data_IF_357532471520
#
_entry.id   IF_357532471520
#
_cell.length_a   1.000
_cell.length_b   1.000
_cell.length_c   1.000
_cell.angle_alpha   90.00
_cell.angle_beta   90.00
_cell.angle_gamma   90.00
#
_symmetry.space_group_name_H-M   'P 1'
#
loop_
_entity.id
_entity.type
_entity.pdbx_description
1 polymer ?
#
# COMPACT_ATOMS: atom_id res chain seq x y z
N UNK A 1 2.71 30.88 25.71
CA UNK A 1 2.03 31.12 25.91
C UNK A 1 1.52 31.51 24.40
N UNK A 2 1.92 31.60 23.19
CA UNK A 2 2.05 32.24 22.05
C UNK A 2 1.30 31.54 20.37
N UNK A 3 1.24 30.78 20.78
CA UNK A 3 0.80 29.73 19.30
C UNK A 3 -0.75 29.02 19.20
N UNK A 4 -1.20 29.91 20.37
CA UNK A 4 -2.74 29.67 19.95
C UNK A 4 -4.12 30.82 18.55
N UNK A 5 -3.21 31.92 18.50
CA UNK A 5 -4.07 32.99 17.85
C UNK A 5 -3.60 33.06 16.33
N UNK A 6 -2.72 31.21 15.61
CA UNK A 6 -3.24 31.68 14.36
C UNK A 6 -3.79 30.22 13.68
N UNK A 7 -4.87 30.00 14.27
CA UNK A 7 -5.63 28.79 13.93
C UNK A 7 -7.21 29.09 13.71
N UNK A 8 -7.12 30.28 13.75
CA UNK A 8 -8.71 31.02 13.33
C UNK A 8 -8.66 32.16 12.32
N UNK A 9 -8.36 31.86 11.12
CA UNK A 9 -8.57 32.14 9.84
C UNK A 9 -9.47 31.59 9.37
N UNK A 10 -10.79 31.92 9.79
CA UNK A 10 -11.77 31.08 8.35
C UNK A 10 -11.61 30.99 7.17
N UNK A 11 -12.06 29.82 6.43
CA UNK A 11 -11.26 29.27 5.38
C UNK A 11 -12.16 30.37 5.19
N UNK A 12 -11.55 30.90 3.21
CA UNK A 12 -11.84 32.04 2.61
C UNK A 12 -13.65 31.82 2.02
N UNK A 13 -14.00 30.87 1.87
CA UNK A 13 -15.37 30.44 1.52
C UNK A 13 -16.31 30.92 2.73
N UNK A 14 -15.79 30.51 3.79
CA UNK A 14 -16.74 30.81 5.29
C UNK A 14 -16.79 31.88 5.61
N UNK A 15 -15.85 32.43 5.82
CA UNK A 15 -16.05 34.46 5.38
C UNK A 15 -16.97 34.68 4.39
N UNK A 16 -16.84 34.28 3.31
CA UNK A 16 -17.82 34.64 2.01
C UNK A 16 -19.54 34.11 2.04
N UNK A 17 -19.43 32.87 2.78
CA UNK A 17 -20.85 32.35 3.70
C UNK A 17 -21.23 33.68 4.42
N UNK A 18 -20.74 33.98 5.55
CA UNK A 18 -21.06 34.97 6.28
C UNK A 18 -21.17 36.37 5.72
N UNK A 19 -20.44 36.89 4.87
CA UNK A 19 -20.50 38.08 4.42
C UNK A 19 -21.63 38.54 3.71
N UNK A 20 -22.06 37.27 2.63
CA UNK A 20 -23.08 36.79 1.76
C UNK A 20 -24.66 37.26 2.84
N UNK A 21 -24.36 36.33 3.72
CA UNK A 21 -25.62 36.38 4.74
C UNK A 21 -25.91 37.76 5.18
N UNK A 22 -24.88 38.08 5.66
CA UNK A 22 -24.94 39.84 6.07
C UNK A 22 -25.50 40.70 4.75
N UNK A 23 -25.30 40.35 3.79
CA UNK A 23 -25.70 41.47 2.24
C UNK A 23 -26.49 40.97 2.10
N UNK A 24 -27.20 39.61 2.27
CA UNK A 24 -28.96 39.44 2.27
C UNK A 24 -29.69 39.96 3.34
N UNK A 25 -29.49 39.96 4.36
CA UNK A 25 -29.93 41.06 5.66
C UNK A 25 -29.78 42.25 5.71
N UNK A 26 -28.93 42.71 4.88
CA UNK A 26 -29.23 44.15 4.74
C UNK A 26 -30.18 44.66 3.63
N UNK A 27 -30.18 44.03 2.20
CA UNK A 27 -31.08 43.87 1.42
C UNK A 27 -32.57 43.81 2.01
N UNK A 28 -32.91 43.19 2.46
CA UNK A 28 -33.98 42.79 3.49
C UNK A 28 -34.78 44.01 4.14
N UNK A 29 -33.36 44.45 5.06
CA UNK A 29 -33.89 45.88 5.90
C UNK A 29 -34.11 46.78 4.77
N UNK A 30 -33.48 47.30 4.24
CA UNK A 30 -33.49 48.18 2.92
C UNK A 30 -34.88 47.87 2.06
N UNK A 31 -35.62 47.26 1.78
CA UNK A 31 -37.00 46.30 1.68
C UNK A 31 -37.71 47.08 2.29
N UNK A 32 -37.64 46.66 3.52
CA UNK A 32 -39.14 46.60 4.40
C UNK A 32 -38.93 48.38 4.82
N UNK A 33 -37.67 48.99 4.84
CA UNK A 33 -37.57 50.48 5.29
C UNK A 33 -37.73 51.36 3.66
N UNK A 34 -38.12 50.84 2.63
CA UNK A 34 -38.53 51.73 1.35
C UNK A 34 -40.01 51.48 1.57
N UNK A 35 -40.89 50.10 1.88
CA UNK A 35 -41.93 49.71 1.93
C UNK A 35 -42.49 50.98 2.62
N UNK A 36 -42.11 50.49 4.24
CA UNK A 36 -42.59 51.90 5.11
C UNK A 36 -42.46 53.09 5.08
N UNK A 37 -41.54 53.50 4.63
CA UNK A 37 -41.16 54.95 4.00
C UNK A 37 -42.45 55.57 2.83
N UNK A 38 -42.75 54.76 2.11
CA UNK A 38 -43.86 54.99 0.90
C UNK A 38 -45.38 54.95 1.52
N UNK A 39 -45.45 53.88 2.47
CA UNK A 39 -46.80 53.30 3.45
C UNK A 39 -46.86 54.61 3.80
N UNK A 40 -45.60 55.21 4.77
CA UNK A 40 -45.93 56.54 5.59
C UNK A 40 -46.63 58.12 4.77
N UNK A 41 -46.06 58.25 3.64
CA UNK A 41 -46.04 59.31 2.80
C UNK A 41 -47.43 59.11 2.07
N UNK A 42 -48.31 57.90 2.70
CA UNK A 42 -49.83 57.67 1.48
C UNK A 42 -49.41 57.58 0.16
N UNK A 43 -48.35 56.67 0.02
CA UNK A 43 -48.22 56.89 -1.75
C UNK A 43 -47.83 55.11 -1.97
N UNK A 44 -47.58 54.88 -3.38
CA UNK A 44 -47.37 53.91 -3.57
C UNK A 44 -45.74 53.50 -4.07
N UNK A 45 -45.04 52.45 -3.52
CA UNK A 45 -44.00 52.68 -3.85
C UNK A 45 -43.74 52.31 -5.16
N UNK A 46 -42.93 52.86 -5.92
CA UNK A 46 -42.36 52.79 -7.37
C UNK A 46 -42.12 51.73 -7.91
N UNK A 47 -42.62 51.21 -9.02
CA UNK A 47 -42.18 49.08 -9.65
C UNK A 47 -40.77 49.51 -9.60
N UNK A 48 -40.04 50.55 -10.27
CA UNK A 48 -38.56 49.78 -10.49
C UNK A 48 -37.55 49.96 -9.56
N UNK A 49 -38.11 50.82 -7.93
CA UNK A 49 -37.40 50.48 -6.94
C UNK A 49 -37.82 49.19 -6.60
N UNK A 50 -38.87 48.55 -6.34
CA UNK A 50 -39.35 47.36 -5.94
C UNK A 50 -38.77 46.19 -6.99
N UNK A 51 -38.42 46.48 -8.04
CA UNK A 51 -38.04 45.77 -9.48
C UNK A 51 -36.18 45.61 -8.92
N UNK A 52 -35.68 46.54 -8.96
CA UNK A 52 -34.29 46.37 -8.23
C UNK A 52 -34.30 45.98 -7.13
N UNK A 53 -34.74 46.07 -5.71
CA UNK A 53 -34.95 45.28 -4.64
C UNK A 53 -35.03 43.62 -4.91
N UNK A 54 -35.89 43.33 -5.48
CA UNK A 54 -36.08 42.21 -5.82
C UNK A 54 -35.18 41.60 -6.37
N UNK A 55 -34.54 41.80 -7.67
CA UNK A 55 -33.39 41.75 -8.32
C UNK A 55 -31.65 41.40 -7.57
N UNK A 56 -31.74 42.48 -6.98
CA UNK A 56 -30.50 42.54 -6.11
C UNK A 56 -30.69 40.92 -4.75
N UNK A 57 -31.80 41.00 -4.66
CA UNK A 57 -32.60 39.78 -3.39
C UNK A 57 -32.17 38.59 -3.92
N UNK A 58 -32.98 38.40 -5.21
CA UNK A 58 -32.62 37.26 -5.56
C UNK A 58 -31.27 36.72 -6.38
N UNK A 59 -30.38 37.94 -6.65
CA UNK A 59 -29.08 37.74 -7.07
C UNK A 59 -28.30 37.42 -5.80
N UNK A 60 -29.04 37.99 -4.59
CA UNK A 60 -27.56 37.66 -3.55
C UNK A 60 -28.09 35.94 -3.08
N UNK A 61 -29.35 35.82 -3.21
CA UNK A 61 -30.03 34.42 -3.12
C UNK A 61 -29.24 33.25 -3.50
N UNK A 62 -28.75 32.97 -4.97
CA UNK A 62 -28.04 32.96 -5.85
C UNK A 62 -26.49 32.90 -5.73
N UNK A 63 -25.73 33.50 -5.18
CA UNK A 63 -24.77 33.80 -4.91
C UNK A 63 -24.90 33.09 -3.39
N UNK A 64 -25.47 33.11 -2.53
CA UNK A 64 -25.11 32.82 -1.45
C UNK A 64 -25.11 30.78 -2.00
N UNK A 65 -26.50 30.67 -2.22
CA UNK A 65 -26.04 28.99 -2.79
C UNK A 65 -25.64 28.62 -3.70
N UNK A 66 -24.77 29.42 -4.30
CA UNK A 66 -23.34 29.09 -5.16
C UNK A 66 -22.14 28.74 -3.79
N UNK A 67 -22.22 29.62 -3.07
CA UNK A 67 -20.95 29.58 -2.23
C UNK A 67 -21.39 28.51 -1.12
N UNK A 68 -22.81 28.28 -0.88
CA UNK A 68 -22.92 27.24 -0.36
C UNK A 68 -22.21 25.94 -0.45
N UNK A 69 -22.67 25.72 -2.20
CA UNK A 69 -22.63 24.15 -2.70
C UNK A 69 -21.29 24.31 -2.97
N UNK A 70 -20.28 25.15 -3.49
CA UNK A 70 -18.63 25.27 -3.18
C UNK A 70 -18.34 25.13 -2.12
N UNK A 71 -18.80 25.58 -0.58
CA UNK A 71 -18.41 25.03 0.69
C UNK A 71 -17.81 23.49 0.87
N UNK A 72 -19.58 22.74 0.39
CA UNK A 72 -19.74 21.24 0.20
C UNK A 72 -18.75 20.96 0.15
N UNK A 73 -18.59 20.84 -1.19
CA UNK A 73 -17.89 20.37 -2.32
C UNK A 73 -16.26 20.97 -1.92
N UNK A 74 -15.44 21.63 -1.31
CA UNK A 74 -14.23 22.03 -0.59
C UNK A 74 -13.76 20.99 0.36
N UNK A 75 -14.98 20.72 1.29
CA UNK A 75 -14.85 19.97 3.04
C UNK A 75 -14.84 18.29 2.19
N UNK A 76 -15.85 18.29 1.00
CA UNK A 76 -15.60 16.74 0.72
C UNK A 76 -14.60 16.42 0.00
N UNK A 77 -13.51 17.05 -0.42
CA UNK A 77 -12.26 17.21 -1.37
C UNK A 77 -11.41 17.01 -0.80
N UNK A 78 -11.62 17.70 1.07
CA UNK A 78 -10.18 17.64 2.00
C UNK A 78 -10.52 16.58 2.93
N UNK A 79 -11.87 16.01 2.81
CA UNK A 79 -12.16 14.80 3.66
C UNK A 79 -11.67 13.60 2.77
N UNK A 80 -12.28 13.54 1.21
CA UNK A 80 -11.34 12.53 0.57
C UNK A 80 -9.73 12.51 0.28
N UNK A 81 -9.53 13.86 0.10
CA UNK A 81 -8.16 13.46 0.46
C UNK A 81 -7.19 12.91 1.42
N UNK A 82 -7.85 13.48 2.41
CA UNK A 82 -7.34 13.15 4.31
C UNK A 82 -7.42 11.07 3.66
N UNK A 83 -8.43 10.87 3.65
CA UNK A 83 -8.46 9.05 3.26
C UNK A 83 -7.79 8.88 2.39
N UNK A 84 -7.16 9.66 1.25
CA UNK A 84 -6.70 8.90 0.45
C UNK A 84 -5.22 9.31 1.42
N UNK A 85 -4.97 10.15 2.04
CA UNK A 85 -3.52 9.97 2.50
C UNK A 85 -3.35 9.15 3.76
N UNK A 86 -4.38 8.47 4.07
CA UNK A 86 -4.16 7.58 5.55
C UNK A 86 -4.26 6.20 4.37
N UNK A 87 -4.57 6.25 3.41
CA UNK A 87 -4.78 4.48 2.53
C UNK A 87 -3.37 4.83 2.52
N UNK A 88 -2.60 5.49 1.39
CA UNK A 88 -1.01 5.57 1.21
C UNK A 88 -0.10 5.05 2.23
N UNK A 89 -0.73 5.90 3.48
CA UNK A 89 0.22 5.26 4.13
C UNK A 89 0.22 4.14 5.15
N UNK A 90 -1.12 3.55 5.11
CA UNK A 90 -1.63 2.32 5.62
C UNK A 90 -0.48 1.10 4.15
N UNK A 91 -0.50 1.26 3.02
CA UNK A 91 0.20 0.38 2.22
C UNK A 91 1.38 0.55 2.59
N UNK A 92 2.51 1.69 2.57
CA UNK A 92 3.32 1.93 2.72
C UNK A 92 3.65 1.07 4.29
N UNK A 93 2.66 1.03 5.16
CA UNK A 93 3.34 0.43 6.54
C UNK A 93 3.55 -0.98 6.26
N UNK A 94 2.50 -1.59 5.39
CA UNK A 94 2.55 -2.87 5.36
C UNK A 94 3.57 -3.54 4.40
N UNK A 95 4.13 -2.61 3.05
CA UNK A 95 5.24 -3.00 2.37
C UNK A 95 6.59 -2.89 3.08
N UNK A 96 6.76 -2.10 4.16
CA UNK A 96 8.25 -1.71 4.77
C UNK A 96 7.86 -3.09 5.43
N UNK A 97 6.73 -3.89 6.49
CA UNK A 97 6.87 -5.09 6.80
C UNK A 97 7.17 -6.03 6.24
N UNK A 98 6.43 -6.27 5.25
CA UNK A 98 7.15 -7.37 4.57
C UNK A 98 8.84 -6.95 3.57
N UNK A 99 9.33 -5.87 3.61
CA UNK A 99 10.13 -5.72 3.19
C UNK A 99 11.53 -5.97 4.69
N UNK A 100 11.09 -6.02 5.71
CA UNK A 100 11.63 -6.29 7.02
C UNK A 100 11.54 -7.58 7.05
N UNK A 101 10.29 -8.60 7.01
CA UNK A 101 10.43 -9.82 6.83
C UNK A 101 11.07 -10.31 5.65
N UNK A 102 11.28 -9.82 4.83
CA UNK A 102 12.18 -10.60 3.87
C UNK A 102 13.80 -10.19 3.67
N UNK A 103 14.18 -9.62 4.67
CA UNK A 103 15.79 -9.50 5.40
C UNK A 103 15.76 -10.58 6.05
N UNK A 104 15.01 -10.83 6.81
CA UNK A 104 14.66 -12.26 8.06
C UNK A 104 15.50 -13.45 7.47
N UNK A 105 16.75 -13.84 8.09
CA UNK A 105 17.49 -14.82 8.10
C UNK A 105 16.36 -16.30 8.53
N UNK A 106 16.62 -17.30 7.91
CA UNK A 106 16.17 -18.83 8.60
C UNK A 106 17.00 -19.99 8.19
N UNK A 107 17.27 -20.32 9.33
CA UNK A 107 17.79 -21.99 9.31
C UNK A 107 17.04 -22.93 8.69
N UNK A 108 15.50 -23.15 8.19
CA UNK A 108 14.77 -24.15 7.49
C UNK A 108 14.52 -23.62 6.40
N UNK A 109 14.66 -24.31 5.07
CA UNK A 109 15.05 -23.82 3.91
C UNK A 109 13.00 -23.91 3.40
N UNK A 110 12.85 -24.81 4.29
CA UNK A 110 11.14 -25.60 4.01
C UNK A 110 10.19 -24.39 4.37
N UNK A 111 10.71 -23.97 6.14
CA UNK A 111 9.74 -22.91 6.32
C UNK A 111 9.77 -21.65 6.00
N UNK A 112 11.42 -21.36 5.18
CA UNK A 112 11.61 -20.04 4.61
C UNK A 112 10.97 -19.89 3.17
N UNK A 113 10.28 -21.12 2.02
CA UNK A 113 9.60 -21.52 0.98
C UNK A 113 8.44 -20.82 1.54
N UNK A 114 7.82 -21.70 2.56
CA UNK A 114 6.38 -21.31 2.91
C UNK A 114 6.40 -19.54 2.84
N UNK A 115 6.83 -19.32 4.16
CA UNK A 115 7.00 -17.92 4.47
C UNK A 115 7.35 -16.80 3.41
N UNK A 116 8.09 -17.18 2.35
CA UNK A 116 8.30 -16.80 0.92
C UNK A 116 6.79 -16.33 0.14
N UNK A 117 6.65 -17.44 0.18
CA UNK A 117 4.87 -17.65 -0.27
C UNK A 117 4.00 -16.72 -0.50
N UNK A 118 4.17 -16.61 1.29
CA UNK A 118 2.87 -15.55 2.14
C UNK A 118 3.26 -14.36 2.12
N UNK A 119 4.44 -14.02 2.09
CA UNK A 119 4.99 -12.98 1.34
C UNK A 119 4.52 -11.92 0.12
N UNK A 120 5.05 -13.43 -0.90
CA UNK A 120 4.46 -13.18 -2.09
C UNK A 120 2.66 -12.50 -2.47
N UNK A 121 1.93 -13.31 -1.74
CA UNK A 121 0.50 -12.86 -1.41
C UNK A 121 0.30 -11.63 -1.04
N UNK A 122 1.27 -11.78 0.09
CA UNK A 122 0.48 -9.81 0.79
C UNK A 122 1.08 -8.96 -0.23
N UNK A 123 2.10 -9.59 -1.24
CA UNK A 123 3.17 -8.32 -1.66
C UNK A 123 1.64 -8.15 -3.01
N UNK A 124 1.02 -9.22 -3.72
CA UNK A 124 0.45 -8.84 -4.54
C UNK A 124 -1.05 -8.23 -3.90
N UNK A 125 -1.45 -8.13 -2.69
CA UNK A 125 -2.18 -7.85 -2.29
C UNK A 125 -2.19 -6.18 -1.97
N UNK A 126 -1.25 -5.87 -1.79
CA UNK A 126 -0.24 -4.55 -1.65
C UNK A 126 -0.76 -3.87 -3.24
N UNK A 127 0.00 -4.90 -4.42
CA UNK A 127 -0.68 -4.35 -5.47
C UNK A 127 -2.03 -4.24 -6.19
N UNK A 128 -2.82 -4.98 -5.34
CA UNK A 128 -3.94 -4.79 -5.70
C UNK A 128 -4.61 -3.45 -5.33
N UNK A 129 -4.47 -3.05 -3.82
CA UNK A 129 -4.71 -2.05 -3.09
C UNK A 129 -4.35 -0.66 -3.81
N UNK A 130 -2.96 -0.82 -4.28
CA UNK A 130 -2.02 0.41 -5.14
C UNK A 130 -2.93 0.89 -6.51
N UNK A 131 -3.29 -0.13 -7.24
CA UNK A 131 -3.71 -0.21 -8.07
C UNK A 131 -5.55 0.88 -8.44
N UNK A 132 -6.10 0.21 -6.89
CA UNK A 132 -7.24 1.05 -6.73
C UNK A 132 -7.21 2.11 -6.30
N UNK A 133 -6.31 2.61 -5.52
CA UNK A 133 -5.85 3.80 -5.03
C UNK A 133 -5.58 5.17 -6.11
N UNK A 134 -4.95 4.16 -7.01
CA UNK A 134 -4.52 5.45 -7.98
C UNK A 134 -5.76 5.63 -8.73
N UNK A 135 -6.50 4.54 -9.42
CA UNK A 135 -7.89 4.81 -10.00
C UNK A 135 -8.38 5.89 -9.43
N UNK A 136 -8.29 5.20 -7.78
CA UNK A 136 -9.46 6.66 -7.27
C UNK A 136 -9.29 8.33 -7.27
N UNK A 137 -7.73 8.15 -6.91
CA UNK A 137 -7.16 9.37 -7.20
C UNK A 137 -7.22 10.28 -8.54
N UNK A 138 -7.42 9.29 -9.71
CA UNK A 138 -7.58 9.62 -11.04
C UNK A 138 -8.86 10.03 -11.16
N UNK A 139 -9.96 9.38 -10.91
CA UNK A 139 -10.98 9.99 -10.52
C UNK A 139 -11.37 11.40 -9.76
N UNK A 140 -10.20 11.11 -8.56
CA UNK A 140 -10.79 12.44 -7.86
C UNK A 140 -9.88 13.48 -8.55
N UNK A 141 -8.98 13.39 -9.50
CA UNK A 141 -8.41 14.54 -9.90
C UNK A 141 -9.27 15.60 -11.16
N UNK A 142 -10.45 14.71 -11.31
CA UNK A 142 -11.18 15.45 -12.50
C UNK A 142 -11.80 16.66 -11.77
N UNK A 143 -12.01 16.41 -10.32
CA UNK A 143 -12.38 17.36 -9.73
C UNK A 143 -11.44 17.98 -8.58
N UNK A 144 -10.17 17.71 -8.49
CA UNK A 144 -9.62 18.90 -7.45
C UNK A 144 -7.91 18.33 -8.25
N UNK A 145 -7.47 18.97 -9.00
CA UNK A 145 -6.37 18.72 -9.67
C UNK A 145 -5.65 19.38 -9.08
N UNK A 146 -5.24 20.29 -8.21
CA UNK A 146 -4.27 20.56 -7.59
C UNK A 146 -4.03 19.60 -6.29
N UNK A 147 -5.06 18.82 -5.61
CA UNK A 147 -4.60 18.30 -4.36
C UNK A 147 -4.14 17.11 -5.36
N UNK A 148 -4.83 16.12 -6.26
CA UNK A 148 -4.39 15.12 -6.77
C UNK A 148 -3.22 15.47 -7.55
N UNK A 149 -2.24 16.35 -7.77
CA UNK A 149 -0.77 16.81 -7.94
C UNK A 149 0.16 16.04 -7.06
N UNK A 150 -0.77 16.17 -5.88
CA UNK A 150 0.38 16.43 -4.64
C UNK A 150 0.16 14.13 -3.99
N UNK A 151 -1.51 13.91 -4.40
CA UNK A 151 -1.49 12.51 -4.46
C UNK A 151 -0.41 11.55 -5.11
N UNK A 152 -0.22 12.10 -6.67
CA UNK A 152 -0.10 11.37 -7.77
C UNK A 152 1.43 10.81 -7.18
N UNK A 153 2.33 12.25 -6.66
CA UNK A 153 3.50 12.60 -6.42
C UNK A 153 3.37 11.56 -5.09
N UNK A 154 2.81 11.48 -4.22
CA UNK A 154 2.74 10.02 -2.86
C UNK A 154 2.44 8.39 -3.60
N UNK A 155 1.95 8.78 -4.42
CA UNK A 155 1.59 7.39 -5.32
C UNK A 155 2.98 6.69 -5.89
N UNK A 156 3.31 7.54 -7.00
CA UNK A 156 4.49 7.54 -7.40
C UNK A 156 6.16 7.10 -7.05
N UNK A 157 5.82 7.56 -5.62
CA UNK A 157 6.73 7.12 -4.45
C UNK A 157 5.93 5.75 -4.08
N UNK A 158 5.10 5.31 -3.57
CA UNK A 158 4.68 4.34 -3.18
C UNK A 158 4.89 3.45 -4.19
N UNK A 159 4.30 3.12 -5.33
CA UNK A 159 4.76 2.92 -6.39
C UNK A 159 6.28 1.98 -6.33
N UNK A 160 7.12 3.21 -6.40
CA UNK A 160 8.67 2.96 -6.19
C UNK A 160 9.05 2.30 -5.52
N UNK A 161 8.64 2.29 -3.93
CA UNK A 161 8.42 1.35 -3.22
C UNK A 161 8.40 -0.10 -3.38
N UNK A 162 7.32 -0.31 -3.71
CA UNK A 162 6.39 -1.61 -3.83
C UNK A 162 7.56 -2.11 -5.25
N UNK A 163 7.73 -1.43 -5.90
CA UNK A 163 8.74 -2.13 -7.24
C UNK A 163 10.30 -2.76 -6.58
N UNK A 164 10.71 -1.91 -5.78
CA UNK A 164 12.05 -2.67 -4.77
C UNK A 164 11.40 -3.32 -4.23
N UNK A 165 10.38 -3.70 -2.90
CA UNK A 165 9.78 -4.83 -2.55
C UNK A 165 9.79 -6.33 -3.31
N UNK A 166 9.45 -5.70 -4.95
CA UNK A 166 8.97 -7.05 -5.49
C UNK A 166 10.56 -7.51 -5.67
N UNK A 167 11.67 -6.35 -6.67
CA UNK A 167 12.96 -6.75 -6.80
C UNK A 167 13.84 -7.82 -5.52
N UNK A 168 13.59 -7.08 -3.93
CA UNK A 168 14.09 -7.89 -3.29
C UNK A 168 13.57 -9.37 -2.93
N UNK A 169 12.10 -10.04 -3.05
CA UNK A 169 11.04 -10.74 -3.03
C UNK A 169 12.11 -11.82 -4.01
N UNK A 170 11.79 -11.32 -5.29
CA UNK A 170 12.68 -12.22 -6.53
C UNK A 170 13.80 -12.64 -6.09
N UNK A 171 14.63 -11.88 -5.23
CA UNK A 171 16.22 -12.52 -4.98
C UNK A 171 16.12 -13.51 -4.37
N UNK A 172 15.48 -12.90 -3.55
CA UNK A 172 15.26 -14.30 -2.12
C UNK A 172 14.93 -15.32 -2.42
N UNK A 173 13.86 -15.11 -3.37
CA UNK A 173 13.04 -16.63 -3.86
C UNK A 173 14.54 -17.33 -4.73
N UNK A 174 15.14 -16.55 -6.10
CA UNK A 174 16.21 -17.39 -5.86
C UNK A 174 17.24 -17.89 -5.47
N UNK A 175 17.54 -16.90 -4.17
CA UNK A 175 18.39 -17.91 -3.27
C UNK A 175 18.02 -19.06 -2.58
N UNK A 176 17.13 -18.77 -2.08
CA UNK A 176 15.85 -20.03 -1.67
C UNK A 176 16.12 -21.07 -2.61
N UNK A 177 15.60 -21.09 -3.99
CA UNK A 177 15.67 -22.43 -4.66
C UNK A 177 17.22 -22.68 -5.15
N UNK A 178 18.02 -21.98 -5.31
CA UNK A 178 19.37 -22.25 -5.21
C UNK A 178 19.77 -23.01 -3.99
N UNK A 179 19.94 -22.76 -2.48
CA UNK A 179 20.16 -23.30 -1.24
C UNK A 179 19.34 -24.72 -1.08
N UNK A 180 18.05 -24.75 -1.81
CA UNK A 180 17.29 -25.73 -1.89
C UNK A 180 17.93 -26.82 -2.81
N UNK A 181 18.40 -26.42 -4.29
CA UNK A 181 19.15 -27.48 -4.81
C UNK A 181 19.90 -27.78 -4.40
N UNK A 182 20.84 -27.12 -4.07
CA UNK A 182 22.26 -27.87 -3.02
C UNK A 182 21.97 -28.42 -1.94
N UNK A 183 21.03 -28.56 -1.31
CA UNK A 183 20.51 -29.30 -0.34
C UNK A 183 20.22 -30.57 -0.75
N UNK A 184 19.18 -31.04 -1.57
CA UNK A 184 19.23 -32.12 -2.86
C UNK A 184 20.58 -32.80 -3.05
N UNK A 185 21.26 -31.96 -4.02
CA UNK A 185 22.81 -33.12 -4.04
C UNK A 185 23.47 -33.12 -3.28
N UNK A 186 23.92 -32.56 -1.68
CA UNK A 186 24.28 -32.96 -0.44
C UNK A 186 23.72 -33.97 -0.14
N UNK A 187 22.24 -34.58 -0.32
CA UNK A 187 21.19 -35.40 0.83
C UNK A 187 21.80 -36.80 -0.06
N UNK A 188 21.38 -36.19 -1.73
CA UNK A 188 21.68 -37.61 -2.61
C UNK A 188 23.34 -37.94 -2.48
N UNK A 189 24.23 -37.49 -2.21
CA UNK A 189 25.84 -37.75 -2.21
C UNK A 189 25.66 -38.16 -0.71
N UNK A 190 25.10 -37.67 0.76
CA UNK A 190 25.07 -38.32 1.92
C UNK A 190 24.49 -40.18 1.69
N UNK A 191 23.54 -39.77 0.67
CA UNK A 191 23.01 -41.22 0.57
C UNK A 191 23.61 -42.18 0.27
N UNK A 192 24.64 -41.67 -0.66
CA UNK A 192 25.10 -42.80 -1.66
C UNK A 192 26.52 -43.13 -0.63
N UNK A 193 27.14 -42.03 0.08
CA UNK A 193 27.89 -42.73 0.73
C UNK A 193 27.55 -43.70 1.85
N UNK A 194 26.45 -43.45 2.41
CA UNK A 194 25.79 -44.31 3.32
C UNK A 194 25.56 -45.79 2.94
N UNK A 195 25.11 -45.91 1.74
CA UNK A 195 25.00 -47.39 0.95
C UNK A 195 26.26 -47.91 0.72
N UNK A 196 27.13 -46.80 0.44
CA UNK A 196 28.83 -47.39 -0.22
C UNK A 196 29.18 -48.14 1.75
N UNK A 197 28.96 -47.19 2.40
CA UNK A 197 29.50 -47.72 3.79
C UNK A 197 28.91 -48.67 4.34
N UNK A 198 27.41 -49.12 4.13
CA UNK A 198 26.86 -50.57 4.56
C UNK A 198 27.29 -51.76 3.58
N UNK A 199 27.79 -51.29 2.71
CA UNK A 199 28.11 -52.32 1.25
C UNK A 199 29.58 -52.98 2.02
N UNK A 200 30.76 -52.02 2.58
CA UNK A 200 31.70 -52.01 2.86
C UNK A 200 31.62 -52.92 4.24
N UNK A 201 30.88 -52.69 4.93
CA UNK A 201 30.73 -53.30 6.37
C UNK A 201 30.52 -54.40 6.44
N UNK A 202 29.35 -55.23 5.30
CA UNK A 202 29.17 -56.30 4.85
C UNK A 202 29.97 -56.82 4.62
N UNK A 203 30.71 -56.80 3.46
CA UNK A 203 31.79 -57.21 3.15
C UNK A 203 33.04 -57.48 3.79
N UNK A 204 33.27 -56.78 5.30
CA UNK A 204 34.11 -56.55 6.62
C UNK A 204 34.01 -57.70 7.05
N UNK A 205 32.38 -57.78 7.93
CA UNK A 205 32.12 -59.21 8.24
C UNK A 205 31.69 -60.39 7.82
N UNK A 206 31.88 -60.59 6.13
CA UNK A 206 31.82 -61.54 5.73
C UNK A 206 32.80 -62.95 6.23
N UNK A 207 32.30 -63.94 7.04
CA UNK A 207 32.98 -64.68 8.06
C UNK A 207 34.52 -65.76 6.76
N UNK A 208 35.76 -65.43 7.45
CA UNK A 208 36.74 -66.00 6.40
C UNK A 208 36.32 -68.09 6.65
N UNK A 209 36.22 -68.48 6.18
CA UNK A 209 36.44 -70.24 6.13
C UNK A 209 37.96 -70.65 5.54
N UNK A 210 37.91 -71.34 6.95
CA UNK A 210 39.19 -72.54 6.81
C UNK A 210 39.75 -73.30 6.60
N UNK A 211 38.86 -73.81 5.55
CA UNK A 211 38.35 -75.68 5.21
C UNK A 211 39.26 -75.82 4.29
N UNK A 212 39.97 -74.63 3.57
CA UNK A 212 41.26 -75.22 2.70
C UNK A 212 42.05 -74.18 2.23
N UNK A 213 43.42 -74.44 1.99
CA UNK A 213 44.45 -73.49 1.60
C UNK A 213 43.88 -72.83 -0.31
N UNK A 214 42.84 -73.40 -0.57
CA UNK A 214 42.74 -72.86 -2.36
C UNK A 214 41.30 -71.95 -1.64
N UNK A 215 40.32 -72.38 -0.54
CA UNK A 215 39.55 -71.57 -0.54
C UNK A 215 40.57 -70.22 0.49
N UNK A 216 41.27 -70.19 0.72
CA UNK A 216 41.77 -69.45 1.78
C UNK A 216 42.38 -68.22 0.74
N UNK A 217 42.99 -68.58 -0.37
CA UNK A 217 43.80 -68.06 -1.57
C UNK A 217 42.73 -67.57 -2.62
N UNK A 218 41.54 -67.82 -2.43
CA UNK A 218 40.69 -67.30 -3.42
C UNK A 218 39.91 -66.14 -2.66
N UNK A 219 39.96 -66.48 -1.26
CA UNK A 219 39.21 -65.28 -0.16
C UNK A 219 40.58 -64.27 -0.45
N UNK A 220 41.53 -64.49 -0.14
CA UNK A 220 42.64 -63.40 -0.04
C UNK A 220 43.02 -62.77 -1.58
N UNK A 221 42.13 -63.18 -2.76
CA UNK A 221 42.91 -62.59 -4.10
C UNK A 221 41.71 -61.61 -4.46
N UNK A 222 40.52 -62.50 -3.62
CA UNK A 222 38.90 -61.37 -3.29
C UNK A 222 39.34 -60.15 -2.45
N UNK A 223 39.67 -60.31 -1.37
CA UNK A 223 40.20 -58.90 -0.25
C UNK A 223 41.29 -57.98 -0.99
N UNK A 224 42.54 -58.22 -2.03
CA UNK A 224 43.55 -58.19 -2.73
C UNK A 224 42.76 -56.96 -3.61
N UNK A 225 42.20 -57.97 -4.38
CA UNK A 225 41.23 -57.24 -5.67
C UNK A 225 40.49 -55.93 -5.14
N UNK A 226 40.15 -56.16 -3.76
CA UNK A 226 39.10 -54.92 -3.00
C UNK A 226 39.81 -53.78 -2.88
N UNK A 227 41.37 -53.74 -2.74
CA UNK A 227 42.05 -52.30 -2.29
C UNK A 227 42.36 -51.18 -3.44
N UNK A 228 42.06 -52.18 -4.88
CA UNK A 228 42.05 -51.38 -6.09
C UNK A 228 40.78 -50.80 -6.37
N UNK A 229 39.65 -50.82 -5.92
CA UNK A 229 38.25 -50.18 -6.06
C UNK A 229 38.09 -49.51 -5.27
N UNK A 230 38.80 -48.98 -3.92
CA UNK A 230 38.71 -48.16 -3.08
C UNK A 230 39.68 -47.03 -2.82
N UNK A 231 40.49 -46.85 -4.01
CA UNK A 231 41.03 -45.97 -4.08
C UNK A 231 40.65 -45.23 -5.53
#
# INVERSE_FOLDING_TARGET
MLSILLFFHPHPLQTLLSEGAAHRQAVEKIAEQQQNKYLGLYTILPSELSLQLAEVGLALVTIHDQIQTKEKEAQQSKTLNQDFGQKIQGIAKELNAILSKLKEKTNNIAQAKMDQKVLGEALDSCNIKLVELDAAVQDFAEQNPQLSKQLANKIGKLTGLHQQTIRQAEYRASKLNQAASHLEEYTEMLEFILKWTEKAKILLHGSITWNSANQLRDQFTSHQVRDIILT
#
